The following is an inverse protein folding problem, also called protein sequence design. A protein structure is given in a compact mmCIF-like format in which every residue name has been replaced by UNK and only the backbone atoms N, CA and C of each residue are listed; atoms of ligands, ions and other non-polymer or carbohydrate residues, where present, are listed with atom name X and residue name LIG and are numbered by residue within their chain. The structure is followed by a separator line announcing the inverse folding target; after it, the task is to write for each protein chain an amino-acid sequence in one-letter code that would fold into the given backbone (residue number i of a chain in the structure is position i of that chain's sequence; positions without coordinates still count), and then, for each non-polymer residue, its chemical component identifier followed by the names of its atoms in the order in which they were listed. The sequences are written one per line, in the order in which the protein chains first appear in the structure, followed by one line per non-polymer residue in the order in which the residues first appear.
data_IF_333491988215
#
_entry.id   IF_333491988215
#
_cell.length_a   1.000
_cell.length_b   1.000
_cell.length_c   1.000
_cell.angle_alpha   90.00
_cell.angle_beta   90.00
_cell.angle_gamma   90.00
#
_symmetry.space_group_name_H-M   'P 1'
#
loop_
_entity.id
_entity.type
_entity.pdbx_description
1 polymer ?
#
# COMPACT_ATOMS: atom_id res chain seq x y z
N UNK A 1 -4.81 53.20 45.62
CA UNK A 1 -3.59 52.39 45.27
C UNK A 1 -3.89 51.07 46.09
N UNK A 2 -3.88 50.01 45.50
CA UNK A 2 -3.64 49.19 44.00
C UNK A 2 -3.85 48.20 43.09
N UNK A 3 -4.91 48.32 42.28
CA UNK A 3 -5.40 47.45 41.45
C UNK A 3 -4.11 46.44 41.35
N UNK A 4 -4.60 45.08 41.43
CA UNK A 4 -3.79 43.92 41.35
C UNK A 4 -4.53 43.21 40.09
N UNK A 5 -3.66 42.88 39.42
CA UNK A 5 -3.90 41.75 37.58
C UNK A 5 -4.77 41.92 37.30
N UNK A 6 -5.31 42.57 35.99
CA UNK A 6 -4.83 41.83 34.37
C UNK A 6 -4.68 40.46 34.43
N UNK A 7 -6.24 40.39 33.39
CA UNK A 7 -6.00 38.97 32.33
C UNK A 7 -4.48 38.68 32.30
N UNK A 8 -3.95 37.10 32.21
CA UNK A 8 -3.30 36.79 31.03
C UNK A 8 -4.25 35.10 30.85
N UNK A 9 -4.92 35.49 29.73
CA UNK A 9 -5.18 34.05 29.21
C UNK A 9 -4.47 33.68 28.61
N UNK A 10 -4.08 32.24 27.99
CA UNK A 10 -3.59 31.55 27.29
C UNK A 10 -2.34 30.85 27.93
N UNK A 11 -2.77 29.71 28.76
CA UNK A 11 -1.47 28.90 27.98
C UNK A 11 -1.71 27.39 27.23
N UNK A 12 -1.34 27.94 26.05
CA UNK A 12 -1.96 26.93 24.83
C UNK A 12 -0.70 25.68 25.23
N UNK A 13 -1.32 24.63 25.38
CA UNK A 13 -1.03 23.21 25.57
C UNK A 13 0.27 23.41 24.37
N UNK A 14 1.48 23.15 24.79
CA UNK A 14 2.56 22.85 23.74
C UNK A 14 2.36 21.35 23.90
N UNK A 15 2.10 21.14 22.10
CA UNK A 15 1.72 19.69 21.75
C UNK A 15 3.49 19.47 21.61
N UNK A 16 4.05 18.88 22.45
CA UNK A 16 5.22 18.13 22.19
C UNK A 16 5.14 17.01 20.97
N UNK A 17 5.57 16.70 19.42
CA UNK A 17 5.60 16.17 18.37
C UNK A 17 6.91 15.11 18.12
N UNK A 18 6.34 13.80 19.29
CA UNK A 18 7.63 13.18 19.16
C UNK A 18 8.24 12.38 17.96
N UNK A 19 9.35 12.80 17.44
CA UNK A 19 9.93 11.86 15.99
C UNK A 19 10.07 10.83 16.67
N UNK A 20 9.49 9.76 15.35
CA UNK A 20 9.61 8.40 15.32
C UNK A 20 11.30 7.99 15.20
N UNK A 21 12.25 9.34 14.38
CA UNK A 21 13.44 9.20 14.60
C UNK A 21 13.85 10.38 15.38
N UNK A 22 15.36 9.61 16.06
CA UNK A 22 15.74 11.07 16.95
C UNK A 22 16.83 11.90 16.14
N UNK A 23 17.62 11.28 15.35
CA UNK A 23 18.73 11.88 14.47
C UNK A 23 18.32 12.07 12.92
N UNK A 24 19.17 13.29 12.43
CA UNK A 24 18.52 14.03 11.11
C UNK A 24 20.07 13.94 10.83
N UNK A 25 20.63 13.88 9.24
CA UNK A 25 21.69 14.18 8.45
C UNK A 25 21.22 15.33 7.22
N UNK A 26 21.65 16.23 7.83
CA UNK A 26 21.62 17.22 5.78
C UNK A 26 22.69 17.32 5.54
N UNK A 27 23.08 17.31 3.66
CA UNK A 27 24.04 17.14 3.16
C UNK A 27 23.40 18.33 2.12
N UNK A 28 24.50 19.41 1.77
CA UNK A 28 24.05 20.17 0.57
C UNK A 28 24.35 19.34 -0.66
N UNK A 29 23.34 19.62 -1.79
CA UNK A 29 23.87 19.12 -3.48
C UNK A 29 23.22 20.27 -4.04
N UNK A 30 23.83 20.77 -4.86
CA UNK A 30 24.49 21.64 -5.97
C UNK A 30 22.81 21.36 -7.11
N UNK A 31 22.40 21.90 -7.83
CA UNK A 31 21.00 21.56 -8.82
C UNK A 31 21.17 20.44 -9.64
N UNK A 32 22.22 20.22 -10.06
CA UNK A 32 22.86 18.95 -11.16
C UNK A 32 23.22 17.53 -10.29
N UNK A 33 23.65 17.76 -9.30
CA UNK A 33 23.67 16.82 -8.27
C UNK A 33 21.76 16.30 -7.87
N UNK A 34 20.92 17.15 -7.67
CA UNK A 34 19.93 17.04 -6.96
C UNK A 34 19.04 16.64 -7.99
N UNK A 35 19.36 17.27 -9.44
CA UNK A 35 18.50 16.54 -10.71
C UNK A 35 18.67 15.10 -10.57
N UNK A 36 19.73 14.12 -10.61
CA UNK A 36 20.43 12.94 -10.76
C UNK A 36 19.72 12.40 -10.02
N UNK A 37 19.34 12.72 -8.44
CA UNK A 37 19.15 12.08 -7.61
C UNK A 37 17.47 11.91 -7.54
N UNK A 38 17.23 13.23 -7.72
CA UNK A 38 15.53 13.21 -7.99
C UNK A 38 15.34 12.29 -9.59
N UNK A 39 15.97 11.92 -10.78
CA UNK A 39 15.42 11.07 -11.74
C UNK A 39 15.74 9.35 -11.47
N UNK A 40 17.00 9.58 -10.25
CA UNK A 40 17.04 8.24 -9.82
C UNK A 40 16.31 7.16 -8.84
N UNK A 41 15.41 8.21 -7.40
CA UNK A 41 14.53 8.53 -7.02
C UNK A 41 13.00 7.94 -7.64
N UNK A 42 12.64 8.52 -8.99
CA UNK A 42 11.76 8.60 -9.80
C UNK A 42 11.34 7.12 -10.42
N UNK A 43 13.03 6.85 -10.92
CA UNK A 43 12.42 5.26 -11.60
C UNK A 43 12.38 4.28 -10.95
N UNK A 44 12.79 4.71 -9.30
CA UNK A 44 12.77 2.96 -8.61
C UNK A 44 10.87 3.64 -7.52
N UNK A 45 10.38 4.39 -7.79
CA UNK A 45 8.92 5.25 -7.53
C UNK A 45 9.21 5.31 -5.83
N UNK A 46 10.00 6.46 -5.40
CA UNK A 46 10.45 6.39 -3.88
C UNK A 46 10.72 8.15 -4.09
N UNK A 47 10.57 8.80 -2.73
CA UNK A 47 10.88 10.19 -2.67
C UNK A 47 12.40 9.89 -2.11
N UNK A 48 13.17 10.88 -2.98
CA UNK A 48 14.37 11.42 -2.76
C UNK A 48 15.27 11.18 -1.30
N UNK A 49 14.47 11.39 -0.40
CA UNK A 49 14.99 11.19 0.60
C UNK A 49 14.97 9.57 1.63
N UNK A 50 13.74 8.91 0.69
CA UNK A 50 14.40 7.32 1.17
C UNK A 50 15.17 7.14 0.35
N UNK A 51 15.58 7.53 -1.02
CA UNK A 51 16.17 6.49 -2.08
C UNK A 51 18.30 6.94 -1.32
N UNK A 52 17.83 8.36 -0.93
CA UNK A 52 19.45 8.64 -0.27
C UNK A 52 19.53 7.16 1.25
N UNK A 53 18.82 7.47 1.94
CA UNK A 53 18.99 7.58 2.94
C UNK A 53 18.92 5.55 2.47
N UNK A 54 18.19 4.61 1.73
CA UNK A 54 18.19 3.30 1.60
C UNK A 54 19.68 3.19 0.70
N UNK A 55 20.06 3.97 -0.04
CA UNK A 55 21.92 3.79 -1.11
C UNK A 55 22.91 4.21 0.26
N UNK A 56 22.97 4.89 1.78
CA UNK A 56 23.52 5.05 2.44
C UNK A 56 23.43 3.66 3.65
N UNK A 57 22.75 3.21 3.62
CA UNK A 57 22.10 1.49 3.89
C UNK A 57 22.35 0.89 2.98
N UNK A 58 23.49 0.85 2.02
CA UNK A 58 23.48 -0.37 1.07
C UNK A 58 22.29 -0.96 0.74
N UNK A 59 21.29 -0.47 0.74
CA UNK A 59 20.20 -1.64 0.61
C UNK A 59 19.93 -1.81 -1.15
N UNK A 60 19.40 -2.90 -0.53
CA UNK A 60 19.36 -3.45 -2.84
C UNK A 60 17.89 -2.81 -2.99
N UNK A 61 18.28 -1.63 -3.85
CA UNK A 61 17.17 -1.09 -4.54
C UNK A 61 16.84 -1.85 -5.91
N UNK A 62 14.96 -2.41 -5.66
CA UNK A 62 14.92 -2.83 -6.85
C UNK A 62 13.92 -2.36 -7.51
N UNK A 63 13.73 -2.22 -9.00
CA UNK A 63 12.51 -1.45 -9.60
C UNK A 63 11.47 -1.96 -9.19
N UNK A 64 10.57 -1.64 -8.56
CA UNK A 64 8.33 -2.70 -8.53
C UNK A 64 8.71 -2.84 -9.92
N UNK A 65 8.06 -3.77 -10.55
CA UNK A 65 7.39 -4.19 -11.89
C UNK A 65 6.18 -3.82 -12.60
N UNK A 66 5.03 -2.82 -11.06
CA UNK A 66 4.58 -2.72 -11.12
C UNK A 66 4.12 -1.69 -10.29
N UNK A 67 3.38 -0.50 -10.45
CA UNK A 67 3.57 1.12 -10.17
C UNK A 67 2.66 0.44 -8.43
N UNK A 68 2.99 1.64 -7.65
CA UNK A 68 2.40 1.32 -6.19
C UNK A 68 0.71 1.33 -6.10
N UNK A 69 0.42 2.19 -6.72
CA UNK A 69 -0.81 2.86 -7.34
C UNK A 69 -1.96 1.78 -8.04
N UNK A 70 -0.89 1.31 -8.93
CA UNK A 70 -1.66 -0.11 -9.69
C UNK A 70 -1.65 -1.25 -8.83
N UNK A 71 -0.90 -1.31 -8.08
CA UNK A 71 -0.69 -2.46 -7.51
C UNK A 71 -1.63 -2.67 -6.45
N UNK A 72 -1.91 -1.61 -5.61
CA UNK A 72 -2.68 -1.25 -4.34
C UNK A 72 -4.20 -1.44 -5.24
N UNK A 73 -4.95 -0.84 -6.36
CA UNK A 73 -6.16 -1.06 -7.35
C UNK A 73 -6.18 -2.55 -6.88
N UNK A 74 -5.06 -3.29 -7.59
CA UNK A 74 -5.57 -4.84 -8.50
C UNK A 74 -5.78 -5.41 -7.19
N UNK A 75 -4.93 -4.90 -6.11
CA UNK A 75 -5.09 -5.82 -5.04
C UNK A 75 -6.23 -5.39 -4.42
N UNK A 76 -7.33 -4.37 -3.83
CA UNK A 76 -8.54 -4.36 -4.12
C UNK A 76 -9.52 -5.01 -4.90
N UNK A 77 -9.09 -4.92 -5.80
CA UNK A 77 -10.30 -6.10 -6.83
C UNK A 77 -10.43 -7.12 -6.58
N UNK A 78 -8.99 -7.80 -6.14
CA UNK A 78 -8.67 -9.27 -6.39
C UNK A 78 -9.56 -9.54 -5.11
N UNK A 79 -9.57 -8.73 -3.96
CA UNK A 79 -9.91 -8.46 -2.81
C UNK A 79 -11.48 -8.74 -2.66
N UNK A 80 -12.61 -7.91 -3.07
CA UNK A 80 -13.70 -7.75 -3.51
C UNK A 80 -14.19 -9.39 -4.23
N UNK A 81 -13.48 -9.55 -5.28
CA UNK A 81 -13.64 -10.69 -6.08
C UNK A 81 -13.82 -12.02 -5.40
N UNK A 82 -12.54 -12.05 -4.43
CA UNK A 82 -12.64 -12.84 -3.11
C UNK A 82 -13.76 -12.89 -2.39
N UNK A 83 -13.97 -12.05 -2.13
CA UNK A 83 -15.38 -12.00 -1.53
C UNK A 83 -16.84 -12.26 -1.63
N UNK A 84 -16.45 -12.26 -2.98
CA UNK A 84 -17.42 -12.92 -3.53
C UNK A 84 -18.02 -14.16 -4.13
N UNK A 85 -16.47 -14.58 -4.38
CA UNK A 85 -16.54 -16.14 -4.53
C UNK A 85 -16.77 -17.02 -3.06
N UNK A 86 -16.33 -15.75 -1.98
CA UNK A 86 -16.18 -16.48 -0.27
C UNK A 86 -17.74 -16.39 -0.36
N UNK A 87 -18.46 -15.39 -0.48
CA UNK A 87 -19.88 -15.80 -0.38
C UNK A 87 -20.79 -16.72 -1.12
N UNK A 88 -20.76 -16.65 -2.53
CA UNK A 88 -20.73 -17.75 -3.28
C UNK A 88 -20.56 -19.12 -2.48
N UNK A 89 -19.89 -19.89 -2.25
CA UNK A 89 -19.34 -21.09 -2.03
C UNK A 89 -19.87 -21.43 -0.38
N UNK A 90 -20.04 -19.92 0.37
CA UNK A 90 -21.21 -20.14 1.65
C UNK A 90 -22.37 -20.63 1.04
N UNK A 91 -23.02 -19.45 -0.11
CA UNK A 91 -24.50 -19.70 -0.34
C UNK A 91 -24.54 -21.51 -0.98
N UNK A 92 -23.51 -22.04 -1.61
CA UNK A 92 -23.86 -23.32 -2.42
C UNK A 92 -23.85 -24.09 -1.11
N UNK A 93 -23.25 -23.81 0.00
CA UNK A 93 -22.87 -24.78 1.29
C UNK A 93 -24.20 -24.81 2.09
N UNK A 94 -24.81 -23.98 2.24
CA UNK A 94 -26.41 -23.34 2.41
C UNK A 94 -27.26 -24.65 1.70
N UNK A 95 -27.30 -24.25 0.53
CA UNK A 95 -28.23 -24.52 -0.10
C UNK A 95 -28.01 -25.62 -1.36
N UNK A 96 -27.41 -26.96 -0.44
CA UNK A 96 -26.81 -27.45 -1.46
C UNK A 96 -27.55 -28.71 -1.79
N UNK A 97 -29.22 -28.88 -1.31
CA UNK A 97 -29.97 -29.71 -1.68
C UNK A 97 -30.86 -29.26 -2.26
N UNK A 98 -30.94 -27.95 -3.13
CA UNK A 98 -31.50 -26.60 -3.22
C UNK A 98 -31.11 -26.22 -4.73
N UNK A 99 -30.37 -26.63 -5.21
CA UNK A 99 -29.27 -26.73 -6.10
C UNK A 99 -29.30 -27.90 -7.35
N UNK A 100 -29.99 -27.58 -8.43
CA UNK A 100 -29.81 -28.62 -9.48
C UNK A 100 -28.06 -29.35 -9.44
N UNK A 101 -27.73 -30.42 -9.78
CA UNK A 101 -26.49 -30.85 -9.42
C UNK A 101 -25.75 -30.80 -10.87
N UNK A 102 -26.28 -30.55 -11.77
CA UNK A 102 -25.74 -29.88 -13.27
C UNK A 102 -25.29 -28.66 -12.94
N UNK A 103 -26.27 -27.46 -12.23
CA UNK A 103 -25.34 -26.38 -11.95
C UNK A 103 -24.01 -26.13 -11.08
N UNK A 104 -24.03 -26.44 -9.81
CA UNK A 104 -23.45 -27.16 -9.03
C UNK A 104 -21.98 -27.49 -9.95
N UNK A 105 -22.07 -28.51 -10.76
CA UNK A 105 -20.63 -29.07 -11.44
C UNK A 105 -20.34 -27.64 -11.91
N UNK A 106 -20.99 -26.78 -12.96
CA UNK A 106 -21.05 -26.02 -13.61
C UNK A 106 -20.26 -24.65 -12.94
N UNK A 107 -21.06 -24.64 -11.60
CA UNK A 107 -20.06 -23.98 -11.39
C UNK A 107 -18.60 -23.85 -10.91
N UNK A 108 -18.36 -25.39 -10.40
CA UNK A 108 -17.07 -25.86 -9.48
C UNK A 108 -16.22 -25.62 -11.29
N UNK A 109 -16.69 -25.90 -12.15
CA UNK A 109 -15.72 -26.05 -13.41
C UNK A 109 -15.42 -24.61 -13.64
N UNK A 110 -16.19 -23.18 -13.74
CA UNK A 110 -15.73 -21.69 -14.00
C UNK A 110 -15.04 -21.25 -12.84
N UNK A 111 -15.31 -21.74 -11.35
CA UNK A 111 -14.44 -21.75 -10.32
C UNK A 111 -12.79 -22.38 -10.64
N UNK A 112 -12.75 -22.88 -11.21
CA UNK A 112 -11.51 -23.63 -11.28
C UNK A 112 -11.15 -23.20 -12.68
N UNK A 113 -11.28 -22.85 -13.91
CA UNK A 113 -10.59 -22.16 -15.02
C UNK A 113 -10.87 -20.32 -14.33
N UNK A 114 -11.37 -19.84 -13.62
CA UNK A 114 -11.13 -18.86 -12.82
C UNK A 114 -9.55 -19.04 -12.08
N UNK A 115 -9.59 -19.69 -11.16
CA UNK A 115 -8.22 -20.39 -10.67
C UNK A 115 -6.87 -20.60 -11.35
N UNK A 116 -7.36 -21.20 -12.47
CA UNK A 116 -6.13 -21.32 -13.37
C UNK A 116 -5.34 -19.98 -14.20
N UNK A 117 -6.65 -19.17 -14.25
CA UNK A 117 -6.09 -17.88 -15.00
C UNK A 117 -5.23 -16.84 -14.35
N UNK A 118 -5.52 -16.96 -12.94
CA UNK A 118 -5.49 -16.10 -12.01
C UNK A 118 -4.00 -16.53 -11.55
N UNK A 119 -3.88 -18.10 -11.27
CA UNK A 119 -2.39 -18.62 -11.33
C UNK A 119 -1.46 -18.00 -12.77
N UNK A 120 -2.07 -18.13 -14.10
CA UNK A 120 -1.38 -18.00 -15.59
C UNK A 120 -0.79 -15.95 -15.24
N UNK A 121 -1.82 -15.48 -14.54
CA UNK A 121 -1.58 -14.20 -14.67
C UNK A 121 -0.56 -13.90 -13.79
N UNK A 122 -0.40 -14.86 -12.24
CA UNK A 122 0.22 -14.68 -10.65
C UNK A 122 2.06 -14.91 -11.30
N UNK A 123 2.16 -16.33 -12.46
CA UNK A 123 3.30 -16.61 -13.14
C UNK A 123 4.17 -15.80 -14.00
N UNK A 124 3.04 -14.88 -14.66
CA UNK A 124 3.76 -13.35 -15.43
C UNK A 124 4.25 -12.48 -14.72
N UNK A 125 3.73 -12.42 -13.73
CA UNK A 125 4.46 -11.44 -13.00
C UNK A 125 5.50 -11.68 -12.08
N UNK A 126 6.06 -13.06 -11.98
CA UNK A 126 7.38 -13.37 -10.85
C UNK A 126 8.35 -12.93 -12.15
#
# INVERSE_FOLDING_TARGET
MSEQNQNLASDHSKKYTYRSKPKQISFRVSESEFAKLKQSAEALQMSVPAFVKAKAQNARLVTPKVAPDIAQAIARDLAKAGGNINQIAKWCNTHQHDVAPDDAQRLSENLKIMQKELQKIWQQLK
#
